data_IF_464971693387
#
_entry.id   IF_464971693387
#
_cell.length_a   1.000
_cell.length_b   1.000
_cell.length_c   1.000
_cell.angle_alpha   90.00
_cell.angle_beta   90.00
_cell.angle_gamma   90.00
#
_symmetry.space_group_name_H-M   'P 1'
#
loop_
_entity.id
_entity.type
_entity.pdbx_description
1 polymer ?
#
# COMPACT_ATOMS: atom_id res chain seq x y z
N UNK A 1 -21.41 -5.64 -3.55
CA UNK A 1 -22.02 -5.08 -5.02
C UNK A 1 -21.31 -4.04 -5.11
N UNK A 2 -21.56 -2.88 -4.38
CA UNK A 2 -21.13 -1.40 -5.12
C UNK A 2 -19.54 -1.34 -4.88
N UNK A 3 -19.20 -1.80 -4.04
CA UNK A 3 -17.07 -1.80 -3.71
C UNK A 3 -16.90 -2.85 -4.92
N UNK A 4 -17.31 -4.05 -5.72
CA UNK A 4 -16.79 -4.55 -7.11
C UNK A 4 -16.92 -4.19 -8.01
N UNK A 5 -18.19 -3.26 -7.98
CA UNK A 5 -18.14 -2.72 -9.37
C UNK A 5 -17.55 -1.45 -9.13
N UNK A 6 -17.21 -0.54 -8.32
CA UNK A 6 -16.80 0.86 -7.93
C UNK A 6 -14.42 0.09 -8.80
N UNK A 7 -14.50 -1.08 -7.95
CA UNK A 7 -13.28 -1.23 -8.15
C UNK A 7 -13.19 -2.11 -9.63
N UNK A 8 -14.08 -2.19 -10.73
CA UNK A 8 -14.08 -2.84 -11.70
C UNK A 8 -13.86 -1.49 -12.60
N UNK A 9 -15.11 -0.48 -12.17
CA UNK A 9 -14.70 0.68 -12.95
C UNK A 9 -13.78 1.41 -12.58
N UNK A 10 -12.82 1.20 -11.80
CA UNK A 10 -11.21 1.72 -11.25
C UNK A 10 -10.57 1.11 -12.24
N UNK A 11 -10.70 -0.35 -12.66
CA UNK A 11 -9.58 -0.97 -13.16
C UNK A 11 -9.41 -0.87 -14.84
N UNK A 12 -10.44 0.21 -15.38
CA UNK A 12 -11.04 0.00 -16.20
C UNK A 12 -9.83 1.57 -16.92
N UNK A 13 -9.92 2.60 -16.03
CA UNK A 13 -9.03 3.77 -16.04
C UNK A 13 -7.64 3.38 -15.50
N UNK A 14 -7.10 2.45 -14.91
CA UNK A 14 -5.85 2.07 -14.79
C UNK A 14 -5.34 1.65 -15.66
N UNK A 15 -6.37 1.00 -16.78
CA UNK A 15 -5.30 0.40 -17.90
C UNK A 15 -5.08 1.00 -18.58
N UNK A 16 -5.12 2.60 -18.69
CA UNK A 16 -4.92 3.07 -19.82
C UNK A 16 -3.76 4.02 -19.67
N UNK A 17 -3.67 4.16 -17.91
CA UNK A 17 -2.37 4.84 -17.69
C UNK A 17 -1.01 4.48 -17.70
N UNK A 18 0.57 4.81 -18.45
CA UNK A 18 1.22 4.18 -18.67
C UNK A 18 2.19 5.01 -17.53
N UNK A 19 1.90 6.22 -17.40
CA UNK A 19 3.28 6.97 -16.36
C UNK A 19 2.99 6.77 -14.88
N UNK A 20 3.97 5.88 -14.35
CA UNK A 20 4.14 4.79 -13.01
C UNK A 20 3.44 6.30 -11.60
N UNK A 21 3.55 7.43 -12.08
CA UNK A 21 3.57 8.13 -10.71
C UNK A 21 1.75 8.70 -10.60
N UNK A 22 1.33 8.65 -12.13
CA UNK A 22 0.06 8.87 -12.26
C UNK A 22 -1.02 7.63 -11.88
N UNK A 23 -0.29 6.40 -12.65
CA UNK A 23 -1.09 5.04 -11.79
C UNK A 23 -1.05 4.90 -9.97
N UNK A 24 0.23 5.67 -9.57
CA UNK A 24 0.46 5.01 -8.53
C UNK A 24 -0.57 6.24 -7.33
N UNK A 25 -0.99 7.49 -8.43
CA UNK A 25 -2.00 8.42 -7.49
C UNK A 25 -3.27 7.46 -7.79
N UNK A 26 -3.68 7.39 -8.83
CA UNK A 26 -4.79 6.90 -8.82
C UNK A 26 -5.05 5.36 -7.71
N UNK A 27 -4.10 4.95 -7.94
CA UNK A 27 -4.36 3.64 -6.46
C UNK A 27 -4.31 3.74 -5.34
N UNK A 28 -3.77 5.10 -4.55
CA UNK A 28 -3.57 5.23 -3.52
C UNK A 28 -5.26 6.05 -3.05
N UNK A 29 -5.87 6.93 -4.04
CA UNK A 29 -6.84 7.74 -4.33
C UNK A 29 -8.33 6.70 -4.15
N UNK A 30 -8.37 5.63 -5.03
CA UNK A 30 -9.35 4.81 -4.88
C UNK A 30 -8.65 3.43 -3.69
N UNK A 31 -7.90 3.30 -3.00
CA UNK A 31 -7.73 2.78 -1.89
C UNK A 31 -8.25 3.52 -0.77
N UNK A 32 -7.84 4.43 -0.60
CA UNK A 32 -8.48 5.44 0.53
C UNK A 32 -10.31 5.75 0.47
N UNK A 33 -10.47 5.91 -0.70
CA UNK A 33 -12.06 5.85 -0.67
C UNK A 33 -12.82 4.53 -0.07
N UNK A 34 -11.78 3.38 -0.78
CA UNK A 34 -12.93 2.06 -0.51
C UNK A 34 -12.66 1.81 1.09
N UNK A 35 -11.75 2.33 1.46
CA UNK A 35 -11.62 2.04 3.25
C UNK A 35 -11.77 2.68 4.08
N UNK A 36 -12.49 4.34 3.31
CA UNK A 36 -12.30 5.32 4.50
C UNK A 36 -11.06 5.83 5.51
N UNK A 37 -10.03 5.66 4.67
CA UNK A 37 -8.60 6.18 5.51
C UNK A 37 -8.11 7.81 4.96
N UNK A 38 -7.24 7.99 5.56
CA UNK A 38 -6.86 8.90 5.81
C UNK A 38 -5.74 9.25 4.78
N UNK A 39 -4.42 7.90 4.91
CA UNK A 39 -3.24 8.54 4.24
C UNK A 39 -3.19 7.26 3.79
N UNK A 40 -2.38 7.29 2.36
CA UNK A 40 -1.84 6.25 1.58
C UNK A 40 -0.48 6.27 1.10
N UNK A 41 0.25 4.70 1.47
CA UNK A 41 1.82 5.18 1.37
C UNK A 41 1.50 3.72 0.07
N UNK A 42 2.40 4.05 -0.84
CA UNK A 42 2.80 2.40 -1.64
C UNK A 42 4.12 2.62 -1.57
N UNK A 43 4.85 1.52 -1.26
CA UNK A 43 6.25 1.05 -1.13
C UNK A 43 6.57 0.23 -2.13
N UNK A 44 7.46 0.36 -2.93
CA UNK A 44 8.19 -0.54 -3.93
C UNK A 44 9.17 -1.22 -3.54
N UNK A 45 9.13 -2.81 -3.99
CA UNK A 45 10.12 -3.59 -3.59
C UNK A 45 11.67 -3.19 -3.93
N UNK A 46 12.47 -2.98 -3.38
CA UNK A 46 14.18 -3.03 -4.36
C UNK A 46 14.55 -4.04 -3.73
N UNK A 47 14.91 -5.32 -4.52
CA UNK A 47 15.58 -6.65 -4.03
C UNK A 47 17.03 -6.51 -4.01
N UNK A 48 17.61 -5.35 -4.72
CA UNK A 48 18.95 -5.16 -5.03
C UNK A 48 19.58 -5.03 -3.75
N UNK A 49 19.12 -3.76 -3.19
CA UNK A 49 19.12 -3.02 -2.10
C UNK A 49 18.74 -3.16 -1.05
N UNK A 50 17.73 -4.35 -1.33
CA UNK A 50 17.22 -4.83 0.04
C UNK A 50 16.13 -3.65 1.45
N UNK A 51 15.90 -3.22 0.21
CA UNK A 51 15.04 -1.80 0.73
C UNK A 51 13.44 -1.80 -0.12
N UNK A 52 12.41 -1.16 0.91
CA UNK A 52 11.45 -0.97 0.44
C UNK A 52 11.21 0.69 0.14
N UNK A 53 10.94 1.31 -0.35
CA UNK A 53 10.74 2.59 -0.41
C UNK A 53 9.40 3.04 -0.86
N UNK A 54 8.83 4.40 -0.69
CA UNK A 54 7.43 4.63 -1.49
C UNK A 54 7.91 5.79 -2.75
N UNK A 55 7.18 5.41 -3.49
CA UNK A 55 6.96 5.88 -4.62
C UNK A 55 6.08 6.87 -4.32
N UNK A 56 5.01 6.60 -3.87
CA UNK A 56 4.16 7.72 -3.33
C UNK A 56 3.81 7.68 -2.04
N UNK A 57 3.46 8.75 -1.20
CA UNK A 57 3.29 8.95 0.14
C UNK A 57 2.40 9.90 0.34
N UNK A 58 1.25 10.25 1.05
CA UNK A 58 0.53 11.18 1.35
C UNK A 58 1.28 12.12 2.56
N UNK A 59 1.42 13.52 2.30
CA UNK A 59 1.81 13.98 3.38
C UNK A 59 3.36 14.08 4.05
N UNK A 60 4.14 13.34 3.28
CA UNK A 60 5.09 12.84 4.26
C UNK A 60 6.60 13.30 3.09
N UNK A 61 7.29 13.21 3.30
CA UNK A 61 8.86 13.01 2.21
C UNK A 61 8.77 11.58 2.00
N UNK A 62 9.55 11.15 1.19
CA UNK A 62 10.16 9.65 0.84
C UNK A 62 10.47 8.98 1.91
N UNK A 63 9.64 7.73 1.93
CA UNK A 63 10.34 6.94 3.62
C UNK A 63 11.11 5.25 2.67
N UNK A 64 11.74 5.30 3.53
CA UNK A 64 12.56 4.16 2.82
C UNK A 64 13.26 3.69 4.26
N UNK A 65 13.05 1.95 4.09
CA UNK A 65 13.06 1.46 4.76
C UNK A 65 13.34 -0.06 4.52
N UNK A 66 14.56 -0.85 5.51
CA UNK A 66 15.21 -1.98 5.03
C UNK A 66 13.80 -3.26 4.91
N UNK A 67 14.00 -4.25 4.30
CA UNK A 67 13.30 -5.02 3.75
C UNK A 67 12.18 -6.20 5.51
N UNK A 68 13.01 -6.03 6.51
CA UNK A 68 12.75 -5.95 7.52
C UNK A 68 12.44 -5.59 9.07
N UNK A 69 11.72 -3.90 8.14
CA UNK A 69 11.67 -3.06 9.03
C UNK A 69 9.86 -2.58 8.97
N UNK A 70 10.03 -2.17 10.19
CA UNK A 70 8.31 -2.14 10.25
C UNK A 70 7.40 -2.93 9.91
N UNK A 71 5.98 -2.36 10.06
CA UNK A 71 4.78 -3.18 9.24
C UNK A 71 4.98 -3.75 8.01
N UNK A 72 5.57 -2.81 7.14
CA UNK A 72 5.72 -3.06 6.15
C UNK A 72 6.45 -4.03 5.33
N UNK A 73 7.97 -4.02 5.97
CA UNK A 73 8.79 -4.94 6.22
C UNK A 73 8.51 -6.23 6.58
N UNK A 74 7.68 -6.76 7.47
CA UNK A 74 6.62 -7.56 8.48
C UNK A 74 5.59 -8.13 6.96
N UNK A 75 4.95 -7.22 6.87
CA UNK A 75 4.32 -7.74 5.53
C UNK A 75 4.76 -8.12 4.22
N UNK A 76 5.73 -7.90 3.87
CA UNK A 76 6.74 -8.28 2.74
C UNK A 76 7.16 -9.66 3.34
N UNK A 77 7.44 -9.73 4.11
CA UNK A 77 8.02 -11.18 5.12
C UNK A 77 6.98 -12.41 5.26
N UNK A 78 6.25 -11.93 5.33
CA UNK A 78 5.43 -13.01 5.61
C UNK A 78 4.31 -12.88 4.61
N UNK A 79 4.61 -12.15 3.64
CA UNK A 79 3.46 -12.50 2.10
C UNK A 79 1.58 -12.28 2.36
N UNK A 80 1.31 -11.32 3.82
CA UNK A 80 0.28 -11.43 4.06
C UNK A 80 -0.67 -10.13 4.58
N UNK A 81 -1.46 -9.73 3.98
CA UNK A 81 -2.32 -8.53 4.76
C UNK A 81 -2.69 -8.64 5.90
N UNK A 82 -2.28 -7.10 6.90
CA UNK A 82 -2.31 -7.10 8.15
C UNK A 82 -3.25 -6.23 8.94
N UNK A 83 -3.92 -5.74 9.74
CA UNK A 83 -4.32 -4.59 10.69
C UNK A 83 -3.80 -4.92 11.95
N UNK A 84 -3.37 -3.60 11.75
CA UNK A 84 -2.71 -2.96 13.75
C UNK A 84 -3.65 -1.85 14.06
N UNK A 85 -4.27 -2.18 15.15
CA UNK A 85 -4.89 -1.14 15.41
C UNK A 85 -4.31 -0.11 16.74
N UNK A 86 -3.40 -0.76 17.33
CA UNK A 86 -2.28 -0.19 18.58
C UNK A 86 -1.31 0.09 18.23
N UNK A 87 -0.41 0.45 16.95
CA UNK A 87 0.58 0.66 16.50
C UNK A 87 1.39 0.85 17.70
N UNK A 88 1.58 1.79 18.38
CA UNK A 88 2.56 2.61 19.23
C UNK A 88 2.47 1.54 20.36
N UNK A 89 1.61 0.29 20.67
CA UNK A 89 2.35 -0.89 21.46
C UNK A 89 2.53 -1.81 20.43
N UNK A 90 2.63 -2.03 19.25
CA UNK A 90 3.14 -2.69 18.21
C UNK A 90 4.58 -2.65 18.14
N UNK A 91 5.56 -3.87 18.77
CA UNK A 91 7.17 -3.51 18.67
C UNK A 91 7.47 -3.43 16.87
N UNK A 92 6.90 -3.63 15.95
CA UNK A 92 7.55 -3.39 14.60
C UNK A 92 6.57 -1.85 13.82
N UNK A 93 6.51 -0.96 14.82
CA UNK A 93 6.28 -0.18 14.41
C UNK A 93 7.29 1.01 14.51
N UNK A 94 7.69 1.83 13.47
CA UNK A 94 8.34 3.20 13.74
C UNK A 94 7.60 4.31 14.08
N UNK A 95 7.99 4.46 15.36
CA UNK A 95 7.58 5.74 15.47
C UNK A 95 8.08 7.17 15.09
N UNK A 96 9.18 7.25 14.57
CA UNK A 96 10.06 8.22 14.40
C UNK A 96 9.85 8.63 13.13
N UNK A 97 8.88 8.23 12.51
CA UNK A 97 8.00 8.97 10.86
C UNK A 97 7.21 9.77 11.62
N UNK A 98 6.46 9.29 12.71
CA UNK A 98 5.40 9.91 13.08
C UNK A 98 5.99 11.42 13.75
N UNK A 99 6.78 11.15 14.67
CA UNK A 99 7.63 12.39 15.12
C UNK A 99 8.11 13.33 14.32
N UNK A 100 8.41 13.13 13.49
CA UNK A 100 9.08 13.94 12.13
C UNK A 100 7.99 14.66 11.90
N UNK A 101 7.27 14.09 11.61
CA UNK A 101 6.13 15.04 10.91
C UNK A 101 4.59 15.70 11.24
N UNK A 102 4.86 15.19 12.53
CA UNK A 102 3.14 15.83 13.71
C UNK A 102 2.17 14.69 13.14
N UNK A 103 2.40 13.16 12.80
CA UNK A 103 1.24 12.61 12.60
C UNK A 103 1.09 12.02 13.28
N UNK A 104 -0.04 11.14 13.70
CA UNK A 104 -0.25 10.96 15.12
C UNK A 104 -0.87 9.33 14.28
N UNK A 105 -0.40 8.10 14.68
CA UNK A 105 -1.11 7.35 13.43
C UNK A 105 -1.47 6.27 14.54
N UNK A 106 -3.04 6.36 14.01
CA UNK A 106 -3.93 5.32 15.31
C UNK A 106 -4.26 3.99 14.96
N UNK A 107 -3.78 3.66 13.32
CA UNK A 107 -4.36 2.29 13.22
C UNK A 107 -3.42 2.29 11.78
N UNK A 108 -3.74 1.17 11.08
CA UNK A 108 -2.35 0.76 10.30
C UNK A 108 -3.11 -0.37 9.49
N UNK A 109 -3.52 -0.41 8.47
CA UNK A 109 -3.56 -1.70 7.30
C UNK A 109 -2.60 -1.67 6.34
N UNK A 110 -1.72 -3.01 5.82
CA UNK A 110 -1.13 -3.20 5.22
C UNK A 110 -2.00 -4.52 4.40
N UNK A 111 -1.20 -4.08 2.88
CA UNK A 111 -1.52 -5.13 1.97
C UNK A 111 -0.17 -5.66 0.87
N UNK A 112 0.69 -6.78 0.79
CA UNK A 112 1.29 -6.66 -0.19
C UNK A 112 0.68 -6.56 -2.01
N UNK A 113 1.35 -6.81 -3.09
CA UNK A 113 1.09 -6.76 -4.00
C UNK A 113 1.76 -7.48 -4.45
N UNK A 114 1.30 -8.35 -5.47
CA UNK A 114 2.04 -9.83 -5.75
C UNK A 114 2.27 -9.42 -7.45
N UNK A 115 3.58 -10.01 -8.02
CA UNK A 115 3.69 -10.19 -9.46
C UNK A 115 3.21 -11.54 -10.06
N UNK A 116 3.09 -11.89 -11.43
CA UNK A 116 2.42 -12.45 -11.70
C UNK A 116 3.01 -14.40 -11.45
N UNK A 117 4.57 -13.92 -11.31
CA UNK A 117 4.88 -14.95 -10.35
C UNK A 117 5.09 -15.36 -8.70
N UNK A 118 4.04 -14.41 -8.28
CA UNK A 118 3.50 -14.58 -6.86
C UNK A 118 4.55 -14.07 -5.79
N UNK A 119 5.50 -13.51 -6.32
CA UNK A 119 6.57 -12.71 -5.56
C UNK A 119 6.34 -10.92 -5.18
N UNK A 120 6.43 -10.75 -3.92
CA UNK A 120 6.17 -9.18 -3.58
C UNK A 120 6.64 -8.34 -4.69
N UNK A 121 5.80 -7.00 -4.97
CA UNK A 121 6.62 -6.07 -5.64
C UNK A 121 5.97 -4.72 -4.51
N UNK A 122 5.08 -4.56 -4.28
CA UNK A 122 4.99 -3.61 -3.44
C UNK A 122 4.32 -3.74 -2.10
N UNK A 123 4.20 -2.69 -1.57
CA UNK A 123 2.96 -2.89 0.35
C UNK A 123 2.03 -1.94 -0.44
N UNK A 124 0.77 -1.96 -0.24
CA UNK A 124 0.20 -0.49 -0.01
C UNK A 124 -0.12 -0.34 1.79
N UNK A 125 -0.13 0.70 2.38
CA UNK A 125 0.02 1.06 3.51
C UNK A 125 -1.41 1.70 3.70
N UNK A 126 -2.16 1.63 4.44
CA UNK A 126 -3.30 2.76 4.47
C UNK A 126 -3.31 3.11 6.24
N UNK A 127 -3.44 4.61 6.68
CA UNK A 127 -3.33 5.33 7.90
C UNK A 127 -4.51 5.44 7.85
N UNK A 128 -4.94 5.37 9.57
CA UNK A 128 -5.95 6.05 10.22
C UNK A 128 -7.53 6.08 9.57
N UNK A 129 -8.41 5.03 9.76
CA UNK A 129 -9.43 4.85 9.18
C UNK A 129 -10.66 5.95 9.96
N UNK A 130 -11.61 6.45 9.36
CA UNK A 130 -12.10 7.32 10.12
C UNK A 130 -13.09 6.52 10.76
N UNK A 131 -13.27 7.12 11.85
CA UNK A 131 -14.48 7.02 12.97
C UNK A 131 -14.43 5.68 13.65
N UNK A 132 -13.86 4.93 12.97
CA UNK A 132 -12.89 3.58 13.56
C UNK A 132 -11.83 2.58 13.22
N UNK A 133 -11.82 1.08 13.70
CA UNK A 133 -10.55 0.81 13.54
C UNK A 133 -10.97 0.17 12.28
N UNK A 134 -9.99 -0.25 11.70
CA UNK A 134 -9.84 -1.61 10.37
C UNK A 134 -10.42 -2.69 11.11
N UNK A 135 -11.20 -2.62 10.00
CA UNK A 135 -11.73 -4.75 10.45
C UNK A 135 -10.93 -5.59 9.10
N UNK A 136 -12.03 -6.72 9.64
CA UNK A 136 -11.29 -8.19 8.86
C UNK A 136 -12.23 -7.50 7.11
N UNK A 137 -13.44 -6.61 7.29
CA UNK A 137 -13.98 -6.48 6.00
C UNK A 137 -12.84 -5.89 5.06
N UNK A 138 -12.47 -4.46 5.92
CA UNK A 138 -11.61 -3.55 5.18
C UNK A 138 -10.37 -4.45 4.46
N UNK A 139 -9.87 -5.50 5.37
CA UNK A 139 -8.66 -6.85 4.93
C UNK A 139 -9.10 -7.10 3.99
N UNK A 140 -10.04 -7.35 3.69
CA UNK A 140 -10.72 -8.42 2.55
C UNK A 140 -10.83 -7.64 1.48
N UNK A 141 -11.63 -6.64 1.60
CA UNK A 141 -11.75 -5.41 0.00
C UNK A 141 -10.58 -4.61 -0.42
N UNK A 142 -9.14 -4.65 0.43
CA UNK A 142 -8.04 -4.19 -0.27
C UNK A 142 -7.00 -5.53 -0.57
N UNK A 143 -7.61 -6.86 -0.15
CA UNK A 143 -6.59 -7.78 -0.56
C UNK A 143 -7.60 -8.11 -2.15
N UNK A 144 -8.74 -7.81 -2.10
CA UNK A 144 -9.04 -8.43 -3.23
C UNK A 144 -8.77 -7.05 -3.96
N UNK A 145 -8.70 -5.56 -3.80
CA UNK A 145 -8.19 -4.69 -4.58
C UNK A 145 -6.47 -4.71 -5.48
N UNK A 146 -5.92 -5.07 -4.52
CA UNK A 146 -4.34 -5.25 -4.69
C UNK A 146 -4.28 -6.04 -5.53
N UNK A 147 -5.16 -7.22 -5.36
CA UNK A 147 -4.76 -8.67 -6.15
C UNK A 147 -5.48 -8.14 -7.56
N UNK A 148 -6.83 -7.33 -7.81
CA UNK A 148 -6.55 -6.55 -8.91
C UNK A 148 -5.87 -5.43 -9.93
N UNK A 149 -5.34 -4.71 -9.11
CA UNK A 149 -4.57 -3.91 -9.85
C UNK A 149 -3.20 -4.55 -10.01
N UNK A 150 -3.08 -5.38 -9.25
CA UNK A 150 -1.98 -6.15 -9.77
C UNK A 150 -0.56 -6.40 -11.00
N UNK A 151 -1.51 -6.71 -12.26
CA UNK A 151 -1.44 -6.79 -13.44
C UNK A 151 -0.55 -5.74 -14.23
N UNK A 152 -1.58 -4.61 -14.09
CA UNK A 152 -1.61 -3.65 -14.19
C UNK A 152 0.27 -2.67 -13.53
N UNK A 153 0.08 -3.05 -12.95
CA UNK A 153 1.36 -2.02 -11.06
C UNK A 153 2.77 -3.36 -12.19
N UNK A 154 2.38 -4.28 -12.28
CA UNK A 154 3.83 -5.13 -12.53
C UNK A 154 4.09 -4.49 -14.38
N UNK A 155 2.73 -4.39 -15.12
CA UNK A 155 3.32 -4.01 -16.34
C UNK A 155 3.94 -2.78 -16.30
N UNK A 156 3.53 -1.91 -15.55
CA UNK A 156 3.98 -0.08 -15.83
C UNK A 156 5.31 -0.28 -14.90
N UNK A 157 5.56 -1.39 -14.04
CA UNK A 157 7.00 -1.50 -13.37
C UNK A 157 8.22 -1.94 -14.50
N UNK A 158 7.79 -3.22 -15.33
CA UNK A 158 8.27 -3.50 -16.30
C UNK A 158 8.71 -2.37 -17.48
N UNK A 159 7.54 -1.87 -18.07
CA UNK A 159 8.17 -0.88 -18.89
C UNK A 159 9.08 -0.16 -18.54
N UNK A 160 8.76 0.49 -17.07
CA UNK A 160 9.99 1.36 -16.44
C UNK A 160 11.45 1.18 -16.28
N UNK A 161 11.43 -0.32 -15.96
CA UNK A 161 12.74 -1.04 -15.94
C UNK A 161 13.02 -1.21 -17.57
N UNK A 162 12.50 -0.57 -18.75
CA UNK A 162 12.93 -0.82 -19.84
C UNK A 162 13.60 0.85 -20.34
N UNK A 163 13.33 1.52 -19.70
CA UNK A 163 14.11 2.69 -20.17
C UNK A 163 15.47 2.87 -19.59
#
# INVERSE_FOLDING_TARGET
>A
MEKIQQIADFGKKLMVEEDIEKALELISKEAKVLVNADRCSIFIVDKEDKMLWTRLSDGIGRIVVSLDSGVVGDTYQKMEAQVVNNPYEDPRFLPNIDKKSGYVTKNIITVPIFDSKREVIGVIQLLNKFRRDFDAKDLETLTFFANYVSGSLELVLMQEGKK
#
